data_IF_621058924102
#
_entry.id   IF_621058924102
#
_cell.length_a   1.000
_cell.length_b   1.000
_cell.length_c   1.000
_cell.angle_alpha   90.00
_cell.angle_beta   90.00
_cell.angle_gamma   90.00
#
_symmetry.space_group_name_H-M   'P 1'
#
loop_
_entity.id
_entity.type
_entity.pdbx_description
1 polymer ?
#
# COMPACT_ATOMS: atom_id res chain seq x y z
N UNK A 1 5.27 8.74 -35.29
CA UNK A 1 6.26 7.91 -34.88
C UNK A 1 5.22 6.75 -33.35
N UNK A 2 5.52 5.74 -33.95
CA UNK A 2 4.63 4.34 -33.01
C UNK A 2 4.78 4.35 -31.52
N UNK A 3 3.86 4.65 -30.94
CA UNK A 3 3.36 3.77 -29.68
C UNK A 3 3.64 2.98 -29.12
N UNK A 4 4.29 1.81 -30.15
CA UNK A 4 4.59 0.62 -29.74
C UNK A 4 5.41 0.34 -29.37
N UNK A 5 6.67 1.35 -29.41
CA UNK A 5 8.50 1.32 -28.59
C UNK A 5 8.26 1.25 -27.12
N UNK A 6 6.87 1.98 -26.37
CA UNK A 6 7.07 1.97 -25.17
C UNK A 6 7.22 0.73 -24.28
N UNK A 7 6.24 0.27 -24.98
CA UNK A 7 5.92 -1.43 -24.51
C UNK A 7 7.11 -2.33 -24.64
N UNK A 8 7.82 -2.52 -25.48
CA UNK A 8 8.90 -3.35 -25.56
C UNK A 8 10.10 -2.90 -24.54
N UNK A 9 10.53 -1.34 -24.01
CA UNK A 9 11.48 -0.85 -23.01
C UNK A 9 10.75 -1.22 -20.92
N UNK A 10 9.86 -1.65 -21.34
CA UNK A 10 9.12 -2.30 -20.03
C UNK A 10 9.40 -3.72 -19.97
N UNK A 11 9.19 -4.56 -20.96
CA UNK A 11 9.76 -6.09 -20.55
C UNK A 11 11.19 -6.21 -20.59
N UNK A 12 11.76 -5.47 -21.02
CA UNK A 12 13.14 -5.46 -20.77
C UNK A 12 13.90 -5.50 -19.38
N UNK A 13 13.52 -4.43 -19.09
CA UNK A 13 13.72 -3.80 -17.68
C UNK A 13 13.11 -5.15 -16.37
N UNK A 14 12.29 -5.79 -16.96
CA UNK A 14 11.89 -6.97 -15.60
C UNK A 14 12.62 -8.02 -15.63
N UNK A 15 13.26 -8.64 -16.28
CA UNK A 15 14.56 -9.53 -16.31
C UNK A 15 15.74 -9.56 -15.46
N UNK A 16 15.73 -7.97 -15.24
CA UNK A 16 17.58 -7.74 -14.67
C UNK A 16 17.55 -7.06 -13.63
N UNK A 17 15.82 -7.36 -12.74
CA UNK A 17 16.48 -7.18 -11.13
C UNK A 17 17.46 -7.93 -10.48
N UNK A 18 18.95 -6.66 -10.54
CA UNK A 18 20.06 -7.05 -9.24
C UNK A 18 19.59 -7.22 -7.66
N UNK A 19 18.27 -6.12 -7.59
CA UNK A 19 18.09 -5.66 -6.36
C UNK A 19 16.61 -6.07 -5.91
N UNK A 20 16.40 -6.98 -4.19
CA UNK A 20 14.96 -6.90 -3.91
C UNK A 20 14.79 -5.58 -3.64
N UNK A 21 13.23 -5.06 -4.60
CA UNK A 21 12.30 -4.17 -4.06
C UNK A 21 11.95 -3.31 -2.66
N UNK A 22 12.83 -4.05 -1.56
CA UNK A 22 12.27 -4.30 -0.08
C UNK A 22 13.56 -4.04 0.54
N UNK A 23 14.16 -5.00 0.48
CA UNK A 23 15.43 -4.21 1.11
C UNK A 23 16.45 -4.12 0.65
N UNK A 24 16.32 -4.17 -0.47
CA UNK A 24 17.39 -3.53 -1.08
C UNK A 24 19.21 -4.26 -1.57
N UNK A 25 18.47 -5.32 -1.03
CA UNK A 25 19.92 -6.76 -0.94
C UNK A 25 19.78 -6.86 -2.32
N UNK A 26 21.25 -7.47 -2.78
CA UNK A 26 21.51 -8.31 -4.04
C UNK A 26 20.74 -9.63 -3.95
N UNK A 27 20.39 -9.97 -5.49
CA UNK A 27 19.78 -11.24 -5.29
C UNK A 27 21.07 -11.85 -5.40
N UNK A 28 21.14 -13.30 -5.21
CA UNK A 28 21.71 -14.41 -5.58
C UNK A 28 21.65 -14.98 -6.49
N UNK A 29 22.54 -15.61 -7.55
CA UNK A 29 22.19 -16.42 -8.77
C UNK A 29 20.80 -17.42 -8.38
N UNK A 30 20.96 -18.18 -7.82
CA UNK A 30 20.11 -19.11 -7.60
C UNK A 30 18.80 -18.52 -6.39
N UNK A 31 18.75 -17.49 -6.04
CA UNK A 31 17.47 -17.08 -5.12
C UNK A 31 16.31 -17.22 -6.16
N UNK A 32 15.21 -17.92 -5.08
CA UNK A 32 13.67 -17.52 -5.51
C UNK A 32 13.43 -15.74 -5.30
N UNK A 33 12.81 -15.50 -6.66
CA UNK A 33 12.53 -14.18 -6.60
C UNK A 33 11.12 -14.41 -6.90
N UNK A 34 10.34 -13.04 -6.64
CA UNK A 34 8.68 -13.08 -7.18
C UNK A 34 8.66 -11.91 -7.64
N UNK A 35 7.66 -11.77 -8.31
CA UNK A 35 7.42 -10.35 -9.02
C UNK A 35 5.85 -9.45 -8.56
N UNK A 36 5.89 -8.74 -8.13
CA UNK A 36 4.84 -7.98 -7.78
C UNK A 36 3.82 -7.50 -8.90
N UNK A 37 2.67 -8.27 -8.88
CA UNK A 37 2.44 -7.63 -10.44
C UNK A 37 1.00 -6.48 -10.07
N UNK A 38 1.28 -5.92 -8.54
CA UNK A 38 0.71 -4.47 -8.66
C UNK A 38 1.44 -3.45 -9.00
N UNK A 39 0.80 -2.04 -8.26
CA UNK A 39 1.60 -0.69 -9.01
C UNK A 39 2.84 -0.54 -9.19
N UNK A 40 3.40 -1.48 -8.03
CA UNK A 40 5.20 -1.11 -7.39
C UNK A 40 6.03 -1.91 -8.69
N UNK A 41 5.42 -3.01 -9.89
CA UNK A 41 6.28 -3.82 -10.35
C UNK A 41 7.78 -4.17 -10.03
N UNK A 42 7.98 -4.69 -8.53
CA UNK A 42 9.46 -4.78 -8.10
C UNK A 42 9.48 -6.08 -7.75
N UNK A 43 10.44 -6.64 -8.02
CA UNK A 43 10.81 -7.73 -7.81
C UNK A 43 11.06 -8.35 -6.01
N UNK A 44 10.98 -9.27 -5.13
CA UNK A 44 11.35 -9.10 -4.09
C UNK A 44 11.66 -10.67 -3.66
N UNK A 45 12.91 -10.75 -3.10
CA UNK A 45 13.38 -11.79 -2.60
C UNK A 45 12.18 -12.87 -1.45
N UNK A 46 13.07 -14.11 -1.41
CA UNK A 46 12.17 -14.78 -0.43
C UNK A 46 11.84 -14.50 0.44
N UNK A 47 12.75 -14.01 1.61
CA UNK A 47 12.88 -13.60 2.67
C UNK A 47 12.03 -12.55 2.95
N UNK A 48 11.99 -11.55 2.09
CA UNK A 48 11.21 -10.00 2.32
C UNK A 48 9.67 -10.38 1.99
N UNK A 49 9.27 -11.75 1.42
CA UNK A 49 7.71 -12.19 0.87
C UNK A 49 7.37 -12.83 2.19
N UNK A 50 7.90 -13.65 3.12
CA UNK A 50 7.75 -14.45 4.43
C UNK A 50 7.18 -15.85 3.87
N UNK A 51 7.79 -16.28 2.26
CA UNK A 51 7.10 -17.25 1.98
C UNK A 51 8.41 -18.47 1.87
N UNK A 52 8.06 -19.63 1.94
CA UNK A 52 9.13 -20.65 1.35
C UNK A 52 9.43 -20.80 -0.22
N UNK A 53 10.54 -20.97 -0.29
CA UNK A 53 11.10 -21.34 -1.88
C UNK A 53 9.58 -22.04 -2.46
N UNK A 54 9.68 -23.21 -2.12
CA UNK A 54 8.43 -24.36 -3.01
C UNK A 54 7.13 -23.40 -3.04
N UNK A 55 6.39 -22.63 -2.41
CA UNK A 55 5.53 -21.76 -2.20
C UNK A 55 6.08 -20.72 -3.97
N UNK A 56 6.98 -19.69 -3.49
CA UNK A 56 7.47 -19.30 -4.74
C UNK A 56 7.38 -19.68 -6.31
N UNK A 57 8.14 -21.07 -6.09
CA UNK A 57 8.20 -21.89 -7.44
C UNK A 57 6.98 -22.35 -7.83
N UNK A 58 6.03 -23.08 -6.85
CA UNK A 58 4.43 -23.03 -7.19
C UNK A 58 3.78 -21.82 -7.90
N UNK A 59 3.96 -20.62 -7.33
CA UNK A 59 3.31 -19.31 -7.81
C UNK A 59 3.85 -19.39 -9.25
N UNK A 60 5.39 -19.68 -9.22
CA UNK A 60 5.67 -19.25 -11.01
C UNK A 60 4.85 -20.30 -11.84
N UNK A 61 5.14 -21.83 -11.63
CA UNK A 61 4.37 -22.86 -12.11
C UNK A 61 2.98 -22.82 -12.17
N UNK A 62 2.38 -22.45 -11.30
CA UNK A 62 0.48 -22.36 -11.12
C UNK A 62 0.32 -20.99 -11.92
N UNK A 63 1.17 -19.81 -12.46
CA UNK A 63 0.93 -18.80 -12.97
C UNK A 63 -0.04 -17.85 -12.14
N UNK A 64 0.17 -18.26 -10.81
CA UNK A 64 -0.86 -17.24 -9.85
C UNK A 64 0.28 -16.28 -9.48
N UNK A 65 -0.28 -14.83 -9.49
CA UNK A 65 -0.49 -13.55 -8.96
C UNK A 65 0.46 -13.69 -7.55
N UNK A 66 0.98 -12.48 -7.29
CA UNK A 66 1.74 -12.10 -5.91
C UNK A 66 1.68 -10.87 -6.22
N UNK A 67 1.35 -10.15 -5.08
CA UNK A 67 1.04 -8.87 -4.87
C UNK A 67 1.85 -8.68 -3.60
N UNK A 68 2.82 -7.55 -3.51
CA UNK A 68 3.78 -6.93 -2.39
C UNK A 68 2.91 -6.34 -0.93
N UNK A 69 3.17 -6.28 0.40
CA UNK A 69 2.06 -5.63 0.99
C UNK A 69 2.06 -4.36 1.03
N UNK A 70 2.83 -3.37 0.42
CA UNK A 70 2.80 -2.04 -0.09
C UNK A 70 2.09 -1.89 -1.44
N UNK A 71 1.62 -2.64 -2.21
CA UNK A 71 0.75 -2.59 -3.06
C UNK A 71 -1.02 -3.53 -2.87
N UNK A 72 -0.62 -4.44 -1.73
CA UNK A 72 -1.95 -4.67 -0.83
C UNK A 72 -3.49 -3.90 -0.36
N UNK A 73 -2.41 -2.04 -0.31
CA UNK A 73 -3.32 -1.42 0.43
C UNK A 73 -4.64 -1.37 -0.11
N UNK A 74 -5.55 -2.00 1.36
CA UNK A 74 -6.88 -1.75 1.57
C UNK A 74 -7.39 -0.57 1.19
N UNK A 75 -8.09 -0.13 0.20
CA UNK A 75 -8.79 0.67 -0.18
C UNK A 75 -9.41 1.20 1.59
N UNK A 76 -8.92 2.10 2.41
CA UNK A 76 -9.69 2.64 4.05
C UNK A 76 -11.09 2.88 3.18
N UNK A 77 -12.10 2.25 3.46
CA UNK A 77 -13.36 2.79 3.40
C UNK A 77 -13.42 3.99 4.69
N UNK A 78 -13.01 4.91 4.06
CA UNK A 78 -13.58 6.31 4.13
C UNK A 78 -14.85 6.52 5.18
N UNK A 79 -14.56 5.90 6.13
CA UNK A 79 -15.92 6.08 6.85
C UNK A 79 -16.20 7.54 7.26
N UNK A 80 -16.81 8.40 6.21
CA UNK A 80 -17.32 10.05 6.42
C UNK A 80 -17.87 9.88 7.91
N UNK A 81 -17.60 10.42 8.77
CA UNK A 81 -17.66 10.75 10.11
C UNK A 81 -18.54 12.65 9.69
N UNK A 82 -19.84 12.38 9.39
CA UNK A 82 -20.00 13.66 9.16
C UNK A 82 -20.31 13.78 10.81
N UNK A 83 -19.16 14.81 11.05
CA UNK A 83 -19.24 15.78 12.64
C UNK A 83 -20.04 17.29 12.35
N UNK A 84 -21.55 16.97 12.79
CA UNK A 84 -22.21 18.38 12.64
C UNK A 84 -21.33 19.47 13.80
N UNK A 85 -20.93 20.21 13.23
CA UNK A 85 -20.60 21.47 13.99
C UNK A 85 -21.80 22.23 13.71
N UNK A 86 -22.98 22.18 14.99
CA UNK A 86 -23.77 23.49 15.23
C UNK A 86 -23.24 23.86 16.32
N UNK A 87 -22.41 25.05 15.74
CA UNK A 87 -21.98 26.47 16.73
C UNK A 87 -23.02 27.65 16.47
N UNK A 88 -24.30 27.12 17.26
CA UNK A 88 -25.72 28.18 17.48
C UNK A 88 -24.67 29.00 18.43
N UNK A 89 -24.20 30.01 18.37
CA UNK A 89 -24.23 30.96 19.31
C UNK A 89 -25.33 31.91 19.01
N UNK A 90 -26.25 32.09 20.29
CA UNK A 90 -27.03 32.94 20.80
C UNK A 90 -27.07 33.31 22.27
N UNK A 91 -26.11 34.56 22.10
CA UNK A 91 -26.11 35.49 23.56
C UNK A 91 -27.63 35.84 23.69
N UNK A 92 -27.74 36.26 24.77
CA UNK A 92 -28.57 36.99 25.19
C UNK A 92 -28.87 36.80 26.96
N UNK A 93 -28.91 37.98 27.88
CA UNK A 93 -28.61 38.03 29.08
C UNK A 93 -30.07 38.11 29.61
N UNK A 94 -29.80 37.74 31.10
CA UNK A 94 -30.55 39.11 32.02
C UNK A 94 -30.55 38.51 33.79
N UNK A 95 -30.07 39.43 34.52
CA UNK A 95 -29.81 39.36 35.56
C UNK A 95 -31.08 38.60 36.50
N UNK A 96 -30.83 37.95 37.95
CA UNK A 96 -31.74 38.18 38.97
C UNK A 96 -30.72 37.70 40.43
N UNK A 97 -30.35 39.04 41.06
CA UNK A 97 -30.17 38.93 42.61
C UNK A 97 -31.04 38.93 43.22
N UNK A 98 -31.18 37.81 44.34
CA UNK A 98 -31.63 37.62 45.35
C UNK A 98 -30.70 36.93 46.56
N UNK A 99 -29.61 37.74 47.31
CA UNK A 99 -30.13 37.52 48.20
C UNK A 99 -30.76 36.70 49.05
N UNK A 100 -29.89 35.72 49.93
CA UNK A 100 -30.14 35.64 51.45
C UNK A 100 -29.43 35.14 52.62
N UNK A 101 -28.90 35.55 53.89
CA UNK A 101 -27.87 34.99 54.48
C UNK A 101 -28.37 34.21 55.48
N UNK A 102 -27.48 33.03 55.84
CA UNK A 102 -27.74 32.36 57.09
C UNK A 102 -26.51 31.68 57.67
#
# INVERSE_FOLDING_TARGET
>A
MNDNDNMKKNINKAKEAKYCGVCNEQFNKSEYKVLCVGKCRKWSCQKCTGMTNKSIENLATENKNWTCKSCKVPKKKESIVMLNNDDDDSSGPEEEKDNESE
#
